data_IF_891001407576
#
_entry.id   IF_891001407576
#
_cell.length_a   1.000
_cell.length_b   1.000
_cell.length_c   1.000
_cell.angle_alpha   90.00
_cell.angle_beta   90.00
_cell.angle_gamma   90.00
#
_symmetry.space_group_name_H-M   'P 1'
#
loop_
_entity.id
_entity.type
_entity.pdbx_description
1 polymer ?
#
# COMPACT_ATOMS: atom_id res chain seq x y z
N UNK A 1 40.85 -6.00 3.81
CA UNK A 1 40.02 -5.13 4.98
C UNK A 1 39.37 -4.01 3.95
N UNK A 2 37.66 -3.95 4.20
CA UNK A 2 37.48 -2.69 3.36
C UNK A 2 38.15 -1.42 3.89
N UNK A 3 37.94 -0.30 2.72
CA UNK A 3 38.57 0.84 3.19
C UNK A 3 37.59 1.91 3.55
N UNK A 4 37.58 2.52 4.30
CA UNK A 4 36.38 3.47 4.30
C UNK A 4 36.21 4.78 3.14
N UNK A 5 34.77 4.92 2.81
CA UNK A 5 34.25 5.53 1.95
C UNK A 5 34.61 7.02 1.97
N UNK A 6 35.05 7.77 3.72
CA UNK A 6 34.65 8.80 3.94
C UNK A 6 36.51 9.46 4.29
N UNK A 7 37.29 8.00 4.70
CA UNK A 7 38.46 9.07 5.07
C UNK A 7 39.82 8.10 4.32
N UNK A 8 39.70 6.92 3.93
CA UNK A 8 40.51 6.29 2.62
C UNK A 8 41.57 5.52 3.55
N UNK A 9 41.26 5.00 5.08
CA UNK A 9 41.90 4.36 6.28
C UNK A 9 41.46 2.73 5.70
N UNK A 10 41.43 2.42 6.16
CA UNK A 10 41.48 0.46 6.42
C UNK A 10 40.34 0.64 7.92
N UNK A 11 39.13 -0.35 7.64
CA UNK A 11 38.38 -0.45 8.25
C UNK A 11 38.66 -1.52 9.47
N UNK A 12 39.15 -1.17 10.82
CA UNK A 12 39.83 -2.67 11.29
C UNK A 12 38.35 -3.47 12.50
N UNK A 13 37.71 -2.32 12.49
CA UNK A 13 36.25 -2.27 13.76
C UNK A 13 35.25 -2.35 13.13
N UNK A 14 34.07 -2.90 13.74
CA UNK A 14 32.56 -1.97 13.25
C UNK A 14 32.74 -1.03 12.72
N UNK A 15 32.12 -1.28 11.06
CA UNK A 15 31.36 -0.24 10.19
C UNK A 15 30.17 -0.15 9.87
N UNK A 16 29.58 1.31 9.45
CA UNK A 16 28.06 1.55 8.91
C UNK A 16 28.01 1.56 7.82
N UNK A 17 27.42 1.25 7.21
CA UNK A 17 26.70 0.89 5.75
C UNK A 17 25.70 1.55 5.25
N UNK A 18 25.71 2.32 4.39
CA UNK A 18 24.62 3.28 4.16
C UNK A 18 23.39 2.73 3.20
N UNK A 19 21.89 2.26 3.51
CA UNK A 19 21.25 1.16 3.46
C UNK A 19 20.96 2.16 2.05
N UNK A 20 20.75 3.06 1.26
CA UNK A 20 20.65 3.64 -0.08
C UNK A 20 22.09 3.10 -1.24
N UNK A 21 23.45 3.67 -0.98
CA UNK A 21 24.09 3.34 -1.88
C UNK A 21 25.48 2.92 -1.67
N UNK A 22 25.05 2.20 -0.40
CA UNK A 22 25.93 1.01 0.30
C UNK A 22 27.42 1.40 0.43
N UNK A 23 27.58 2.44 0.81
CA UNK A 23 28.44 3.35 1.33
C UNK A 23 29.32 2.91 2.57
N UNK A 24 30.20 2.16 2.83
CA UNK A 24 30.76 1.95 4.08
C UNK A 24 31.77 2.50 4.53
N UNK A 25 31.90 2.82 6.07
CA UNK A 25 32.47 3.82 6.56
C UNK A 25 32.67 3.57 8.00
N UNK A 26 33.59 3.97 8.65
CA UNK A 26 33.47 3.35 10.44
C UNK A 26 32.67 4.00 10.77
N UNK A 27 32.55 2.70 11.71
CA UNK A 27 31.42 3.23 12.73
C UNK A 27 32.01 4.30 13.83
N UNK A 28 32.52 5.49 13.16
CA UNK A 28 32.80 6.28 14.67
C UNK A 28 32.13 8.07 14.01
N UNK A 29 32.09 8.66 14.94
CA UNK A 29 30.84 9.87 14.97
C UNK A 29 31.63 11.14 13.94
N UNK A 30 33.52 10.56 13.60
CA UNK A 30 33.97 11.28 12.33
C UNK A 30 33.61 10.63 11.00
N UNK A 31 32.81 9.69 10.56
CA UNK A 31 32.73 9.34 9.64
C UNK A 31 31.13 8.83 9.63
N UNK A 32 30.57 8.66 10.54
CA UNK A 32 28.86 8.57 10.08
C UNK A 32 27.91 9.71 10.76
N UNK A 33 28.96 10.55 11.68
CA UNK A 33 28.22 12.05 11.98
C UNK A 33 27.63 11.54 13.36
N UNK A 34 27.28 10.43 13.49
CA UNK A 34 26.97 9.83 14.85
C UNK A 34 27.35 9.85 16.34
N UNK A 35 26.24 10.38 17.01
CA UNK A 35 26.71 10.01 18.62
C UNK A 35 27.02 8.72 19.15
N UNK A 36 28.41 8.26 20.11
CA UNK A 36 28.13 6.81 20.51
C UNK A 36 26.88 6.41 21.33
N UNK A 37 26.02 6.84 21.11
CA UNK A 37 24.60 6.29 21.39
C UNK A 37 23.49 5.79 20.81
N UNK A 38 23.79 7.13 19.66
CA UNK A 38 23.33 6.60 18.04
C UNK A 38 24.04 4.73 17.45
N UNK A 39 24.99 5.14 17.40
CA UNK A 39 25.91 3.93 17.21
C UNK A 39 25.42 3.01 18.31
N UNK A 40 24.90 3.02 18.99
CA UNK A 40 24.69 1.70 20.05
C UNK A 40 23.16 1.23 19.72
N UNK A 41 22.39 2.00 19.36
CA UNK A 41 21.39 1.66 18.84
C UNK A 41 20.70 1.53 17.43
N UNK A 42 21.92 1.67 16.61
CA UNK A 42 21.53 1.60 15.04
C UNK A 42 22.15 0.22 14.66
N UNK A 43 21.40 -1.18 14.58
CA UNK A 43 21.39 -2.03 14.36
C UNK A 43 21.27 -2.22 12.91
N UNK A 44 20.64 -1.56 11.98
CA UNK A 44 20.23 -1.88 10.65
C UNK A 44 20.20 -0.52 9.63
N UNK A 45 19.81 0.22 9.84
CA UNK A 45 19.30 1.51 8.65
C UNK A 45 20.12 2.90 9.71
N UNK A 46 21.37 2.59 8.90
CA UNK A 46 22.01 4.26 8.55
C UNK A 46 22.08 4.45 7.02
N UNK A 47 21.88 5.96 7.21
CA UNK A 47 21.70 6.82 5.93
C UNK A 47 22.73 7.86 5.74
N UNK A 48 23.90 7.35 4.40
CA UNK A 48 24.58 8.94 4.72
C UNK A 48 24.16 10.07 4.19
N UNK A 49 25.13 11.14 4.86
CA UNK A 49 24.18 12.49 4.35
C UNK A 49 24.22 12.60 2.72
N UNK A 50 24.76 12.31 2.24
CA UNK A 50 24.63 12.73 0.21
C UNK A 50 23.26 12.14 0.14
N UNK A 51 22.96 10.98 0.55
CA UNK A 51 21.63 9.87 0.42
C UNK A 51 20.51 10.94 1.08
N UNK A 52 20.84 11.33 2.22
CA UNK A 52 19.80 12.07 3.09
C UNK A 52 19.41 13.50 2.44
N UNK A 53 19.95 14.22 1.82
CA UNK A 53 20.36 15.22 0.88
C UNK A 53 19.29 15.06 -0.56
N UNK A 54 19.65 14.37 -0.61
CA UNK A 54 18.74 13.33 -2.12
C UNK A 54 17.39 12.76 -1.55
N UNK A 55 17.42 12.28 -0.25
CA UNK A 55 15.93 12.10 0.01
C UNK A 55 14.86 13.69 0.62
N UNK A 56 14.00 13.89 0.20
CA UNK A 56 13.13 14.90 0.51
C UNK A 56 12.79 14.22 2.28
N UNK A 57 13.01 15.71 3.13
CA UNK A 57 13.14 15.85 3.94
C UNK A 57 11.52 15.56 4.68
N UNK A 58 11.20 14.18 4.96
CA UNK A 58 9.83 14.03 6.03
C UNK A 58 9.73 14.50 7.16
N UNK A 59 8.93 15.97 6.93
CA UNK A 59 8.93 16.21 8.00
C UNK A 59 7.35 15.81 8.93
N UNK A 60 7.57 14.48 9.60
CA UNK A 60 6.85 14.22 10.51
C UNK A 60 5.99 14.71 11.50
N UNK A 61 4.50 14.91 11.17
CA UNK A 61 3.80 15.60 12.06
C UNK A 61 2.89 14.76 12.95
N UNK A 62 2.74 15.00 14.59
CA UNK A 62 1.88 14.33 15.50
C UNK A 62 0.38 14.65 15.47
N UNK A 63 -0.31 13.56 14.82
CA UNK A 63 -1.66 14.21 14.80
C UNK A 63 -2.27 13.75 16.29
N UNK A 64 -2.72 14.76 16.85
CA UNK A 64 -3.38 14.90 18.14
C UNK A 64 -4.68 14.30 17.72
N UNK A 65 -5.26 13.07 18.57
CA UNK A 65 -6.36 12.92 18.18
C UNK A 65 -7.40 13.31 19.38
N UNK A 66 -8.51 14.72 18.54
CA UNK A 66 -9.33 15.31 19.31
C UNK A 66 -10.36 14.53 18.86
N UNK A 67 -11.35 13.88 19.89
CA UNK A 67 -12.69 12.97 19.91
C UNK A 67 -13.70 14.70 19.67
N UNK A 68 -14.69 13.60 19.00
CA UNK A 68 -16.15 14.80 19.19
C UNK A 68 -16.51 15.43 17.89
N UNK A 69 -17.22 14.84 17.03
CA UNK A 69 -18.31 15.68 16.44
C UNK A 69 -18.30 17.36 15.87
N UNK A 70 -18.73 17.35 14.37
CA UNK A 70 -19.65 18.51 13.48
C UNK A 70 -18.53 19.10 13.38
N UNK A 71 -18.07 18.98 11.32
CA UNK A 71 -18.24 20.13 10.59
C UNK A 71 -16.95 21.18 10.68
N UNK A 72 -15.76 20.58 10.96
CA UNK A 72 -14.53 21.60 10.92
C UNK A 72 -14.05 22.10 9.67
N UNK A 73 -14.40 23.01 9.13
CA UNK A 73 -13.42 24.09 8.42
C UNK A 73 -12.33 23.90 8.78
N UNK A 74 -11.13 23.36 8.46
CA UNK A 74 -9.83 23.17 8.83
C UNK A 74 -9.34 24.76 8.76
N UNK A 75 -9.16 25.08 9.89
CA UNK A 75 -8.61 26.53 10.39
C UNK A 75 -7.22 26.15 10.47
N UNK A 76 -6.19 25.63 9.66
CA UNK A 76 -4.64 25.54 10.16
C UNK A 76 -4.18 27.30 10.14
N UNK A 77 -4.27 27.66 11.79
CA UNK A 77 -3.46 28.52 12.12
C UNK A 77 -1.76 28.71 11.58
N UNK A 78 -1.61 29.98 11.20
CA UNK A 78 -0.42 30.73 10.42
C UNK A 78 0.99 30.23 10.47
N UNK A 79 1.84 29.84 9.69
CA UNK A 79 2.76 30.20 9.74
C UNK A 79 3.56 29.77 8.51
N UNK A 80 4.01 30.73 8.40
CA UNK A 80 4.43 31.16 6.36
C UNK A 80 3.50 30.84 5.24
N UNK A 81 2.57 31.94 4.94
CA UNK A 81 1.58 32.09 3.76
C UNK A 81 2.18 31.62 2.84
N UNK A 82 3.45 31.45 2.34
CA UNK A 82 3.42 31.00 0.68
C UNK A 82 3.73 29.28 0.79
N UNK A 83 4.12 28.89 1.89
CA UNK A 83 4.24 27.34 1.88
C UNK A 83 2.96 26.46 2.17
N UNK A 84 2.13 27.26 3.16
CA UNK A 84 0.61 26.41 3.61
C UNK A 84 -0.44 26.66 2.05
N UNK A 85 0.03 27.47 1.93
CA UNK A 85 -0.95 27.42 0.43
C UNK A 85 -0.50 26.27 -0.53
N UNK A 86 0.72 26.42 -0.89
CA UNK A 86 0.87 25.31 -1.80
C UNK A 86 1.25 23.70 -0.82
N UNK A 87 0.77 23.60 0.17
CA UNK A 87 0.37 22.05 0.67
C UNK A 87 -1.00 22.05 0.51
N UNK A 88 -1.48 23.21 1.31
CA UNK A 88 -3.45 22.82 0.52
C UNK A 88 -3.77 22.49 -0.60
N UNK A 89 -3.07 23.18 -1.75
CA UNK A 89 -3.60 22.29 -3.09
C UNK A 89 -2.77 21.12 -3.03
N UNK A 90 -2.11 20.96 -2.77
CA UNK A 90 -1.17 19.54 -2.98
C UNK A 90 -2.09 18.35 -2.23
N UNK A 91 -2.71 19.06 -0.96
CA UNK A 91 -3.18 17.71 0.02
C UNK A 91 -5.05 17.49 -1.25
N UNK A 92 -5.23 19.00 -1.69
CA UNK A 92 -6.69 18.83 -2.27
C UNK A 92 -6.40 18.00 -3.23
N UNK A 93 -5.21 18.34 -4.36
CA UNK A 93 -5.00 17.31 -5.45
C UNK A 93 -4.65 15.96 -5.54
N UNK A 94 -4.06 15.70 -4.52
CA UNK A 94 -4.06 14.34 -3.92
C UNK A 94 -5.60 13.56 -3.59
N UNK A 95 -6.29 14.68 -2.38
CA UNK A 95 -7.82 13.88 -2.44
C UNK A 95 -8.63 13.80 -3.28
N UNK A 96 -8.58 14.85 -4.48
CA UNK A 96 -9.03 14.89 -5.38
C UNK A 96 -9.08 13.13 -6.34
N UNK A 97 -7.45 13.04 -6.57
CA UNK A 97 -6.73 11.73 -7.41
C UNK A 97 -7.21 10.55 -7.31
N UNK A 98 -7.09 10.98 -5.57
CA UNK A 98 -7.15 9.62 -4.82
C UNK A 98 -9.16 9.11 -4.32
N UNK A 99 -9.98 10.03 -4.87
CA UNK A 99 -11.47 10.34 -5.33
C UNK A 99 -11.73 9.47 -6.01
N UNK A 100 -11.24 9.71 -7.18
CA UNK A 100 -11.31 9.63 -8.49
C UNK A 100 -10.93 8.13 -8.97
N UNK A 101 -9.79 7.90 -8.48
CA UNK A 101 -8.95 6.55 -9.11
C UNK A 101 -10.04 5.42 -7.73
N UNK A 102 -10.45 5.68 -6.62
CA UNK A 102 -11.34 5.07 -6.14
C UNK A 102 -12.70 4.77 -6.60
N UNK A 103 -13.17 6.12 -7.00
CA UNK A 103 -14.83 5.39 -7.80
C UNK A 103 -14.09 4.79 -8.95
N UNK A 104 -13.43 4.79 -9.75
CA UNK A 104 -13.03 4.27 -11.35
C UNK A 104 -13.42 2.48 -10.35
N UNK A 105 -12.47 2.27 -9.49
CA UNK A 105 -11.69 1.18 -9.42
C UNK A 105 -12.97 0.37 -9.13
N UNK A 106 -13.89 1.17 -8.66
CA UNK A 106 -15.59 0.74 -7.48
C UNK A 106 -16.08 0.38 -8.83
N UNK A 107 -16.25 1.62 -9.85
CA UNK A 107 -17.15 1.33 -10.77
C UNK A 107 -17.17 0.07 -11.91
N UNK A 108 -15.07 -0.45 -12.12
CA UNK A 108 -15.01 -1.51 -12.63
C UNK A 108 -15.07 -2.80 -11.62
N UNK A 109 -14.99 -2.89 -10.86
CA UNK A 109 -15.65 -3.73 -9.97
C UNK A 109 -17.02 -4.27 -9.90
N UNK A 110 -18.04 -3.46 -9.88
CA UNK A 110 -19.64 -3.57 -9.91
C UNK A 110 -19.80 -3.42 -11.05
N UNK A 111 -19.11 -3.47 -12.65
CA UNK A 111 -19.12 -3.92 -13.83
C UNK A 111 -19.33 -5.21 -13.64
N UNK A 112 -17.76 -5.67 -12.92
CA UNK A 112 -17.26 -7.19 -12.83
C UNK A 112 -18.22 -8.13 -12.79
N UNK A 113 -18.97 -7.41 -11.13
CA UNK A 113 -20.15 -8.09 -10.08
C UNK A 113 -21.26 -8.37 -11.20
N UNK A 114 -21.47 -7.19 -11.55
CA UNK A 114 -23.31 -7.15 -12.78
C UNK A 114 -22.87 -8.58 -13.58
N UNK A 115 -21.76 -8.64 -14.80
CA UNK A 115 -21.55 -10.11 -15.45
C UNK A 115 -21.45 -11.21 -14.71
N UNK A 116 -20.62 -11.08 -13.77
CA UNK A 116 -20.87 -12.63 -12.74
C UNK A 116 -22.42 -12.56 -12.28
N UNK A 117 -23.03 -11.76 -12.01
CA UNK A 117 -24.87 -11.99 -11.58
C UNK A 117 -25.40 -12.74 -13.01
N UNK A 118 -25.04 -11.77 -14.00
CA UNK A 118 -25.84 -12.46 -15.22
C UNK A 118 -25.50 -13.72 -15.59
N UNK A 119 -24.23 -13.84 -15.61
CA UNK A 119 -23.35 -15.51 -15.75
C UNK A 119 -24.04 -16.84 -14.81
N UNK A 120 -24.37 -16.48 -13.34
CA UNK A 120 -24.88 -16.85 -12.83
C UNK A 120 -26.65 -17.32 -12.93
N UNK A 121 -27.20 -16.18 -13.30
CA UNK A 121 -28.37 -16.52 -13.68
C UNK A 121 -28.38 -17.64 -14.96
N UNK A 122 -27.72 -17.50 -15.83
CA UNK A 122 -27.93 -18.37 -17.10
C UNK A 122 -27.40 -19.73 -16.71
N UNK A 123 -26.29 -19.71 -15.49
CA UNK A 123 -26.21 -21.30 -15.27
C UNK A 123 -27.48 -21.86 -14.47
N UNK A 124 -28.12 -20.94 -13.92
CA UNK A 124 -29.29 -21.42 -13.02
C UNK A 124 -30.70 -21.77 -14.52
N UNK A 125 -30.94 -20.97 -15.12
CA UNK A 125 -31.48 -21.51 -16.26
C UNK A 125 -31.31 -22.69 -17.01
N UNK A 126 -30.22 -23.06 -17.18
CA UNK A 126 -29.39 -23.63 -17.71
C UNK A 126 -29.68 -25.13 -16.51
N UNK A 127 -29.45 -24.99 -14.99
CA UNK A 127 -29.92 -26.29 -14.03
C UNK A 127 -30.89 -26.40 -14.23
N UNK A 128 -32.21 -25.45 -14.18
CA UNK A 128 -33.61 -25.59 -14.29
C UNK A 128 -34.04 -26.61 -15.69
N UNK A 129 -33.40 -26.51 -16.53
CA UNK A 129 -33.52 -27.31 -17.89
C UNK A 129 -32.98 -28.61 -17.30
N UNK A 130 -31.97 -28.89 -16.91
CA UNK A 130 -31.27 -30.16 -16.83
C UNK A 130 -31.85 -30.50 -15.95
N UNK A 131 -32.76 -30.40 -14.61
CA UNK A 131 -33.69 -30.74 -13.65
C UNK A 131 -34.94 -31.23 -14.26
N UNK A 132 -35.31 -30.53 -15.36
CA UNK A 132 -36.15 -31.63 -16.02
C UNK A 132 -36.32 -32.18 -17.00
N UNK A 133 -35.18 -32.07 -17.71
CA UNK A 133 -34.81 -33.30 -18.27
C UNK A 133 -34.40 -34.81 -17.54
N UNK A 134 -33.99 -34.43 -16.58
CA UNK A 134 -33.90 -35.40 -15.50
C UNK A 134 -34.94 -36.19 -14.94
N UNK A 135 -36.14 -35.54 -14.68
CA UNK A 135 -37.63 -35.55 -14.46
C UNK A 135 -37.84 -36.59 -15.24
N UNK A 136 -38.22 -36.23 -16.37
CA UNK A 136 -38.45 -37.00 -17.77
C UNK A 136 -37.63 -37.86 -18.21
N UNK A 137 -36.94 -38.13 -18.21
CA UNK A 137 -35.72 -39.46 -18.28
C UNK A 137 -36.38 -40.42 -16.96
N UNK A 138 -36.72 -39.89 -15.65
CA UNK A 138 -36.75 -40.49 -14.46
C UNK A 138 -38.61 -41.36 -14.96
N UNK A 139 -39.06 -40.53 -15.34
CA UNK A 139 -40.60 -40.94 -15.42
C UNK A 139 -40.54 -41.90 -16.65
N UNK A 140 -40.09 -41.60 -17.93
CA UNK A 140 -40.13 -42.78 -18.99
C UNK A 140 -39.36 -43.74 -18.74
N UNK A 141 -38.37 -43.72 -17.63
CA UNK A 141 -37.81 -45.04 -17.25
C UNK A 141 -38.56 -45.96 -16.22
N UNK A 142 -39.40 -45.27 -15.50
CA UNK A 142 -40.55 -45.80 -14.37
C UNK A 142 -41.66 -46.36 -15.32
N UNK A 143 -41.94 -45.83 -16.57
CA UNK A 143 -42.95 -46.57 -17.33
C UNK A 143 -42.50 -48.07 -18.03
N UNK A 144 -41.23 -47.72 -18.91
CA UNK A 144 -40.82 -48.83 -19.37
C UNK A 144 -40.49 -50.04 -18.18
N UNK A 145 -39.81 -49.64 -16.90
CA UNK A 145 -39.77 -51.20 -16.12
C UNK A 145 -41.12 -51.41 -15.99
N UNK A 146 -42.38 -50.76 -15.85
CA UNK A 146 -43.82 -51.64 -15.64
C UNK A 146 -44.35 -51.94 -16.61
N UNK A 147 -43.87 -51.48 -17.63
CA UNK A 147 -44.48 -52.24 -19.00
C UNK A 147 -44.40 -53.55 -18.74
N UNK A 148 -45.31 -54.44 -18.82
CA UNK A 148 -45.73 -55.65 -18.50
C UNK A 148 -45.14 -56.53 -19.98
N UNK A 149 -43.76 -57.79 -19.57
CA UNK A 149 -43.81 -58.33 -20.57
C UNK A 149 -44.61 -59.06 -21.45
#
# INVERSE_FOLDING_TARGET
MPKCDNCDKQIAKKSAMCNKCSKTVHATHACTGLTPKQLATQQQEWTCEDCRRETPRQKSFVIQEEEDEDEEELVITQSTESGSRAMKKLLSDISFEVKKRVKKEIGSVNEALSSCCQKLDGIMDTLAIITGKIKELENKNKYLLNEPK
#
